data_IF_935980336775
#
_entry.id   IF_935980336775
#
_cell.length_a   1.000
_cell.length_b   1.000
_cell.length_c   1.000
_cell.angle_alpha   90.00
_cell.angle_beta   90.00
_cell.angle_gamma   90.00
#
_symmetry.space_group_name_H-M   'P 1'
#
loop_
_entity.id
_entity.type
_entity.pdbx_description
1 polymer ?
#
# COMPACT_ATOMS: atom_id res chain seq x y z
N UNK A 1 13.72 -17.07 -15.64
CA UNK A 1 12.80 -16.26 -14.71
C UNK A 1 11.51 -15.66 -16.67
N UNK A 2 10.52 -15.78 -16.10
CA UNK A 2 9.97 -14.79 -17.39
C UNK A 2 9.80 -13.48 -16.72
N UNK A 3 9.99 -13.01 -18.06
CA UNK A 3 9.46 -11.26 -17.37
C UNK A 3 8.37 -10.75 -16.31
N UNK A 4 7.20 -11.35 -16.17
CA UNK A 4 6.30 -11.89 -15.68
C UNK A 4 6.52 -12.12 -14.14
N UNK A 5 7.19 -13.17 -14.20
CA UNK A 5 7.50 -13.58 -12.84
C UNK A 5 8.77 -12.87 -12.23
N UNK A 6 9.50 -12.36 -12.82
CA UNK A 6 10.44 -11.15 -12.54
C UNK A 6 9.82 -10.14 -12.08
N UNK A 7 8.53 -9.52 -12.35
CA UNK A 7 7.56 -8.24 -12.44
C UNK A 7 6.89 -8.57 -11.15
N UNK A 8 5.94 -9.78 -10.80
CA UNK A 8 5.87 -10.49 -9.85
C UNK A 8 6.45 -10.14 -8.81
N UNK A 9 7.54 -10.54 -8.83
CA UNK A 9 8.78 -10.59 -7.57
C UNK A 9 9.19 -8.95 -7.02
N UNK A 10 9.83 -8.47 -8.08
CA UNK A 10 9.78 -6.96 -7.72
C UNK A 10 9.05 -6.63 -7.08
N UNK A 11 7.41 -6.63 -7.11
CA UNK A 11 6.23 -6.06 -6.53
C UNK A 11 6.19 -6.62 -5.05
N UNK A 12 6.70 -8.14 -4.78
CA UNK A 12 6.51 -9.10 -3.50
C UNK A 12 7.60 -8.28 -2.68
N UNK A 13 8.50 -7.99 -3.55
CA UNK A 13 9.73 -7.85 -2.95
C UNK A 13 9.01 -6.35 -2.22
N UNK A 14 9.03 -5.45 -2.92
CA UNK A 14 8.14 -4.16 -2.32
C UNK A 14 7.54 -4.19 -1.34
N UNK A 15 6.45 -4.42 -1.42
CA UNK A 15 5.28 -4.87 -0.39
C UNK A 15 6.22 -5.15 1.05
N UNK A 16 7.08 -6.68 0.40
CA UNK A 16 7.41 -7.49 2.05
C UNK A 16 8.63 -6.23 2.56
N UNK A 17 9.90 -5.78 2.07
CA UNK A 17 10.53 -4.86 2.22
C UNK A 17 10.40 -3.83 2.63
N UNK A 18 9.86 -3.18 1.77
CA UNK A 18 9.54 -1.69 1.96
C UNK A 18 8.17 -1.13 2.62
N UNK A 19 7.01 -1.98 2.06
CA UNK A 19 5.69 -1.64 3.05
C UNK A 19 5.60 -2.22 4.22
N UNK A 20 6.28 -3.48 4.25
CA UNK A 20 5.69 -4.17 5.60
C UNK A 20 6.98 -4.12 6.34
N UNK A 21 8.09 -4.15 6.49
CA UNK A 21 9.58 -3.99 7.17
C UNK A 21 9.85 -2.76 7.15
N UNK A 22 9.93 -1.71 6.58
CA UNK A 22 9.41 -0.24 6.72
C UNK A 22 11.45 0.09 6.30
N UNK A 23 11.90 -0.49 5.30
CA UNK A 23 13.42 -0.70 4.60
C UNK A 23 12.94 0.38 3.85
N UNK A 24 13.24 1.71 4.13
CA UNK A 24 13.18 2.70 3.25
C UNK A 24 14.07 3.24 2.24
N UNK A 25 15.42 2.40 2.81
CA UNK A 25 16.90 2.61 1.66
C UNK A 25 16.21 1.76 0.89
N UNK A 26 15.49 0.70 0.65
CA UNK A 26 15.45 -0.03 -1.06
C UNK A 26 13.97 0.54 -1.36
N UNK A 27 13.64 1.42 -1.22
CA UNK A 27 13.27 2.11 -2.12
C UNK A 27 13.41 2.28 -3.52
N UNK A 28 14.84 3.16 -4.02
CA UNK A 28 15.93 2.98 -5.25
C UNK A 28 15.87 1.41 -5.75
N UNK A 29 16.00 0.69 -5.15
CA UNK A 29 15.77 -0.83 -5.67
C UNK A 29 14.75 -1.07 -6.63
N UNK A 30 13.56 -0.53 -6.31
CA UNK A 30 12.12 -1.21 -6.52
C UNK A 30 11.62 0.39 -7.55
N UNK A 31 11.63 1.80 -7.37
CA UNK A 31 11.37 2.80 -8.40
C UNK A 31 12.39 3.00 -9.09
N UNK A 32 12.38 3.39 -10.39
CA UNK A 32 12.90 4.52 -11.29
C UNK A 32 12.80 5.59 -10.76
N UNK A 33 13.90 6.48 -10.85
CA UNK A 33 14.83 7.71 -10.32
C UNK A 33 13.57 8.96 -10.11
N UNK A 34 12.62 8.93 -11.14
CA UNK A 34 11.35 9.69 -10.96
C UNK A 34 10.37 9.83 -9.66
N UNK A 35 10.65 8.59 -9.21
CA UNK A 35 9.38 8.00 -8.52
C UNK A 35 9.91 8.22 -7.01
N UNK A 36 11.22 7.94 -6.67
CA UNK A 36 11.53 8.13 -5.51
C UNK A 36 11.38 8.70 -4.66
N UNK A 37 11.58 9.75 -4.67
CA UNK A 37 11.19 10.92 -3.88
C UNK A 37 9.78 11.09 -3.57
N UNK A 38 8.96 10.92 -4.46
CA UNK A 38 7.31 10.67 -4.07
C UNK A 38 7.18 9.66 -3.16
N UNK A 39 7.56 8.09 -3.62
CA UNK A 39 7.39 7.15 -2.62
C UNK A 39 8.01 7.09 -1.33
N UNK A 40 9.37 7.66 -1.22
CA UNK A 40 9.97 8.61 0.06
C UNK A 40 8.97 9.46 1.09
N UNK A 41 8.16 10.19 0.77
CA UNK A 41 7.83 11.42 0.88
C UNK A 41 6.21 11.09 1.10
N UNK A 42 5.83 10.05 0.51
CA UNK A 42 4.40 9.05 0.66
C UNK A 42 4.28 8.58 2.41
N UNK A 43 5.43 7.83 2.26
CA UNK A 43 5.81 6.77 3.15
C UNK A 43 6.26 7.31 4.68
N UNK A 44 6.88 8.86 4.40
CA UNK A 44 7.55 9.74 5.52
C UNK A 44 7.05 10.50 6.13
N UNK A 45 5.98 11.29 5.46
CA UNK A 45 5.09 12.67 5.60
C UNK A 45 4.32 12.34 6.39
N UNK A 46 3.96 13.28 7.33
CA UNK A 46 3.37 13.54 8.60
C UNK A 46 3.07 12.05 9.29
N UNK A 47 1.67 12.88 10.35
CA UNK A 47 1.15 11.14 11.26
C UNK A 47 0.60 10.50 9.99
N UNK A 48 1.01 9.31 10.14
CA UNK A 48 0.70 8.03 10.19
C UNK A 48 -0.44 7.21 10.92
N UNK A 49 -1.75 7.33 10.65
CA UNK A 49 -2.80 6.59 11.20
C UNK A 49 -2.83 5.30 11.85
N UNK A 50 -2.16 4.68 10.72
CA UNK A 50 -1.91 3.07 11.03
C UNK A 50 -0.16 2.40 11.19
N UNK A 51 0.14 2.95 11.78
CA UNK A 51 1.78 2.73 12.16
C UNK A 51 2.53 1.54 12.00
N UNK A 52 1.41 0.49 12.57
CA UNK A 52 1.81 -0.98 12.84
C UNK A 52 1.10 -1.69 11.48
N UNK A 53 0.52 -1.10 10.86
CA UNK A 53 0.39 -1.40 9.32
C UNK A 53 1.01 -2.59 8.49
N UNK A 54 0.24 -3.22 8.13
CA UNK A 54 0.76 -4.80 7.39
C UNK A 54 -0.10 -5.35 6.44
N UNK A 55 0.46 -5.80 5.07
CA UNK A 55 -0.33 -5.97 3.87
C UNK A 55 -0.17 -7.46 3.84
N UNK A 56 -0.77 -8.42 3.47
CA UNK A 56 -0.68 -9.93 3.43
C UNK A 56 -1.27 -9.75 2.20
N UNK A 57 -0.38 -10.51 1.36
CA UNK A 57 -0.82 -10.38 -0.78
C UNK A 57 -1.75 -11.58 -0.27
N UNK A 58 -2.84 -11.14 -0.65
CA UNK A 58 -3.72 -12.35 -0.99
C UNK A 58 -4.04 -12.83 -2.88
N UNK A 59 -3.97 -11.77 -3.53
CA UNK A 59 -3.41 -12.85 -4.99
C UNK A 59 -2.65 -11.63 -6.17
N UNK A 60 -1.97 -11.90 -6.65
CA UNK A 60 -1.34 -11.25 -7.37
C UNK A 60 -1.06 -11.91 -9.15
N UNK A 61 -1.55 -11.22 -9.97
CA UNK A 61 -1.61 -11.01 -11.83
C UNK A 61 -0.09 -10.22 -12.15
N UNK A 62 0.06 -11.08 -13.25
CA UNK A 62 0.40 -10.56 -13.92
C UNK A 62 0.13 -10.04 -15.76
N UNK A 63 0.47 -9.38 -16.37
CA UNK A 63 0.33 -9.32 -17.68
C UNK A 63 0.98 -8.39 -18.67
N UNK A 64 2.24 -8.51 -19.43
CA UNK A 64 2.72 -7.69 -19.63
C UNK A 64 4.22 -6.95 -19.04
N UNK A 65 3.88 -5.39 -18.67
CA UNK A 65 4.48 -4.53 -18.51
C UNK A 65 3.83 -4.57 -16.75
N UNK A 66 2.45 -4.98 -16.22
CA UNK A 66 2.04 -4.53 -15.81
C UNK A 66 1.77 -5.94 -14.66
N UNK A 67 1.23 -5.40 -13.03
CA UNK A 67 1.25 -6.13 -11.83
C UNK A 67 -0.21 -5.50 -11.35
N UNK A 68 -1.43 -6.63 -10.84
CA UNK A 68 -1.87 -6.47 -10.59
C UNK A 68 -2.40 -6.88 -8.95
N UNK A 69 -2.25 -6.56 -7.72
CA UNK A 69 -2.03 -6.83 -6.48
C UNK A 69 -3.42 -6.92 -6.07
N UNK A 70 -4.24 -7.63 -4.98
CA UNK A 70 -4.55 -7.58 -4.20
C UNK A 70 -4.40 -8.27 -2.90
N UNK A 71 -4.58 -7.18 -1.58
CA UNK A 71 -4.19 -7.42 -0.53
C UNK A 71 -4.70 -7.26 0.56
N UNK A 72 -4.64 -7.77 1.72
CA UNK A 72 -5.18 -7.45 3.24
C UNK A 72 -4.61 -6.76 3.87
N UNK A 73 -4.88 -5.54 3.77
CA UNK A 73 -4.40 -4.64 5.05
C UNK A 73 -5.28 -4.57 6.57
N UNK A 74 -4.22 -4.85 7.67
CA UNK A 74 -4.34 -4.96 8.79
C UNK A 74 -3.52 -4.34 9.51
N UNK A 75 -4.15 -3.76 10.38
CA UNK A 75 -3.54 -2.12 11.49
C UNK A 75 -4.36 -1.96 12.73
N UNK A 76 -3.70 -0.93 13.71
CA UNK A 76 -4.33 -0.54 14.39
C UNK A 76 -4.35 1.24 14.30
N UNK A 77 -6.13 0.93 14.75
CA UNK A 77 -5.91 2.98 14.27
C UNK A 77 -5.34 3.71 15.40
N UNK A 78 -4.22 4.37 15.22
CA UNK A 78 -3.19 4.90 16.63
C UNK A 78 -3.39 6.45 16.07
N UNK A 79 -3.55 6.70 15.38
CA UNK A 79 -3.29 8.38 14.85
C UNK A 79 -4.48 8.89 14.54
N UNK A 80 -4.97 10.24 13.73
CA UNK A 80 -6.24 10.50 13.94
C UNK A 80 -6.25 10.46 11.93
N UNK A 81 -7.47 9.60 11.64
CA UNK A 81 -7.82 9.47 10.23
C UNK A 81 -9.36 9.75 10.03
N UNK A 82 -8.61 10.79 8.53
CA UNK A 82 -10.28 11.49 8.21
C UNK A 82 -11.23 12.29 9.18
N UNK A 83 -10.40 12.64 10.34
CA UNK A 83 -11.21 13.40 11.53
C UNK A 83 -11.58 13.01 12.68
N UNK A 84 -11.37 11.36 12.90
CA UNK A 84 -11.56 10.33 13.53
C UNK A 84 -10.36 10.32 14.37
N UNK A 85 -10.72 10.73 15.32
CA UNK A 85 -9.13 10.42 16.64
C UNK A 85 -9.24 9.11 16.79
N UNK A 86 -7.71 8.59 16.90
CA UNK A 86 -7.07 7.36 17.70
C UNK A 86 -8.31 6.69 18.50
N UNK A 87 -8.49 5.74 17.87
CA UNK A 87 -9.70 5.05 18.57
C UNK A 87 -9.41 3.35 19.04
N UNK A 88 -7.83 3.12 18.96
CA UNK A 88 -7.19 1.74 19.12
C UNK A 88 -7.99 0.58 18.89
N UNK A 89 -8.81 0.51 18.08
CA UNK A 89 -9.72 -0.25 17.51
C UNK A 89 -8.84 -1.14 16.32
N UNK A 90 -8.75 -2.40 15.99
CA UNK A 90 -8.07 -3.01 15.39
C UNK A 90 -8.88 -2.81 13.86
N UNK A 91 -8.01 -2.50 12.77
CA UNK A 91 -8.89 -2.43 11.08
C UNK A 91 -8.11 -3.70 9.92
N UNK A 92 -9.41 -3.83 9.38
CA UNK A 92 -8.95 -4.79 8.32
C UNK A 92 -9.16 -4.86 6.93
N UNK A 93 -8.63 -4.35 6.09
CA UNK A 93 -9.30 -3.55 5.08
C UNK A 93 -9.04 -4.55 3.79
N UNK A 94 -9.36 -5.01 2.78
CA UNK A 94 -8.72 -4.89 1.14
C UNK A 94 -8.43 -3.63 0.80
N UNK A 95 -7.39 -3.88 0.26
CA UNK A 95 -6.47 -2.92 -0.97
C UNK A 95 -6.16 -3.84 -2.25
N UNK A 96 -6.23 -2.88 -3.40
CA UNK A 96 -5.61 -3.21 -4.63
C UNK A 96 -5.03 -2.13 -5.30
N UNK A 97 -3.82 -2.87 -6.14
CA UNK A 97 -2.54 -2.07 -6.43
C UNK A 97 -2.65 -2.01 -8.33
N UNK A 98 -2.38 -1.33 -8.69
CA UNK A 98 -1.56 -1.94 -10.23
C UNK A 98 -0.68 -0.77 -10.46
N UNK A 99 0.61 -1.89 -10.40
CA UNK A 99 1.90 -1.70 -10.46
C UNK A 99 2.52 -1.56 -11.82
N UNK A 100 2.84 -0.55 -12.54
CA UNK A 100 3.74 -0.33 -14.22
C UNK A 100 4.90 -0.74 -13.87
N UNK A 101 5.81 -1.47 -14.81
CA UNK A 101 6.92 -1.56 -14.96
C UNK A 101 7.60 -1.70 -15.89
N UNK A 102 8.99 -0.93 -15.82
CA UNK A 102 10.17 -1.15 -17.29
C UNK A 102 11.35 -1.50 -16.35
N UNK A 103 12.21 -2.58 -17.04
CA UNK A 103 13.59 -3.14 -16.76
C UNK A 103 13.39 -3.45 -15.23
N UNK A 104 12.79 -4.14 -14.51
CA UNK A 104 11.98 -4.62 -13.14
C UNK A 104 11.97 -3.18 -12.38
N UNK A 105 11.87 -2.32 -13.15
CA UNK A 105 11.70 -1.01 -11.77
C UNK A 105 10.15 -0.65 -12.00
N UNK A 106 9.11 -0.34 -11.12
CA UNK A 106 8.13 0.36 -11.11
C UNK A 106 8.55 1.54 -11.24
N UNK A 107 7.35 2.46 -12.62
CA UNK A 107 7.41 3.51 -13.28
C UNK A 107 6.23 3.77 -12.82
N UNK A 108 4.88 3.72 -11.97
CA UNK A 108 4.06 4.31 -11.81
C UNK A 108 3.14 3.15 -11.34
N UNK A 109 2.61 3.81 -10.13
CA UNK A 109 1.50 3.07 -9.79
C UNK A 109 -0.02 3.66 -9.07
N UNK A 110 -1.34 2.52 -9.06
CA UNK A 110 -2.18 2.91 -8.36
C UNK A 110 -2.73 2.45 -7.62
N UNK A 111 -3.31 2.85 -6.56
CA UNK A 111 -3.54 2.19 -5.04
C UNK A 111 -5.31 2.35 -4.83
N UNK A 112 -5.89 1.80 -4.40
CA UNK A 112 -7.27 2.04 -3.92
C UNK A 112 -7.45 1.18 -2.61
N UNK A 113 -7.54 1.77 -1.24
CA UNK A 113 -8.48 1.00 -0.64
C UNK A 113 -10.08 0.92 -0.14
N UNK A 114 -10.54 0.17 0.34
CA UNK A 114 -11.87 -0.19 1.07
C UNK A 114 -11.85 1.16 2.62
N UNK A 115 -11.56 2.36 2.25
CA UNK A 115 -11.55 3.13 3.36
C UNK A 115 -12.93 3.56 4.26
N UNK A 116 -14.16 3.20 3.37
CA UNK A 116 -15.49 3.03 4.10
C UNK A 116 -15.29 2.22 4.88
N UNK A 117 -15.11 0.69 4.81
CA UNK A 117 -15.06 -0.51 5.81
C UNK A 117 -13.92 -0.34 7.11
N UNK A 118 -13.09 0.86 6.98
CA UNK A 118 -11.82 1.18 7.76
C UNK A 118 -12.73 2.12 8.94
N UNK A 119 -13.54 3.00 8.02
CA UNK A 119 -14.00 4.28 8.90
C UNK A 119 -15.33 3.64 9.67
N UNK A 120 -15.88 2.61 9.26
CA UNK A 120 -17.05 2.18 9.98
C UNK A 120 -16.67 0.54 11.40
N UNK A 121 -15.26 0.56 10.89
CA UNK A 121 -14.49 -0.43 11.95
C UNK A 121 -13.94 0.76 12.90
N UNK A 122 -13.49 1.44 12.59
CA UNK A 122 -13.02 2.38 13.74
C UNK A 122 -14.07 3.42 14.18
N UNK A 123 -15.27 3.15 14.09
CA UNK A 123 -16.78 3.81 14.67
C UNK A 123 -16.96 5.39 14.02
N UNK A 124 -16.34 5.69 12.91
CA UNK A 124 -17.26 6.74 12.15
C UNK A 124 -18.63 6.39 11.42
N UNK A 125 -19.31 7.22 11.66
CA UNK A 125 -20.62 7.38 11.43
C UNK A 125 -21.03 7.78 9.93
N UNK A 126 -20.70 6.78 8.63
CA UNK A 126 -20.61 7.33 7.50
C UNK A 126 -21.85 7.70 7.07
N UNK A 127 -22.43 9.21 6.73
CA UNK A 127 -24.03 9.09 6.39
C UNK A 127 -23.29 10.17 5.22
N UNK A 128 -25.09 9.85 4.25
CA UNK A 128 -25.10 10.52 2.76
C UNK A 128 -25.04 11.69 3.30
N UNK A 129 -24.12 12.91 3.06
CA UNK A 129 -24.80 14.28 2.13
C UNK A 129 -25.98 14.31 1.71
N UNK A 130 -27.39 14.82 3.38
CA UNK A 130 -28.72 15.64 2.67
C UNK A 130 -28.67 16.01 1.40
#
# INVERSE_FOLDING_TARGET
>A
MSTLETNKTVVRRYIQEVINQRQLDLIDTFFVPAMREKVRGFLTKGENPFPDGHEEILDIIAEGNTVMVRWLFKATHQGTFMGVPATGKPVEVEGYGIYYLENAQITWDTICFDWLEALEQIGARVTSAD
#
